data_IF_320741287575
#
_entry.id   IF_320741287575
#
_cell.length_a   1.000
_cell.length_b   1.000
_cell.length_c   1.000
_cell.angle_alpha   90.00
_cell.angle_beta   90.00
_cell.angle_gamma   90.00
#
_symmetry.space_group_name_H-M   'P 1'
#
loop_
_entity.id
_entity.type
_entity.pdbx_description
1 polymer ?
#
# COMPACT_ATOMS: atom_id res chain seq x y z
N UNK A 1 -11.81 20.75 -14.11
CA UNK A 1 -12.96 19.30 -14.14
C UNK A 1 -14.34 20.06 -12.67
N UNK A 2 -15.55 20.25 -13.06
CA UNK A 2 -16.30 20.31 -12.04
C UNK A 2 -16.48 18.84 -10.70
N UNK A 3 -16.44 19.53 -9.61
CA UNK A 3 -16.11 19.26 -8.17
C UNK A 3 -16.84 17.81 -8.15
N UNK A 4 -17.95 18.20 -8.33
CA UNK A 4 -19.11 17.11 -8.57
C UNK A 4 -18.92 15.66 -9.62
N UNK A 5 -18.11 15.74 -10.17
CA UNK A 5 -17.68 15.13 -11.00
C UNK A 5 -16.55 14.44 -10.91
N UNK A 6 -15.79 14.78 -10.22
CA UNK A 6 -14.69 14.18 -9.82
C UNK A 6 -15.26 13.51 -8.02
N UNK A 7 -15.91 14.30 -7.47
CA UNK A 7 -16.43 13.75 -6.64
C UNK A 7 -17.02 12.23 -6.77
N UNK A 8 -17.79 12.11 -7.91
CA UNK A 8 -17.99 10.70 -8.32
C UNK A 8 -17.11 10.12 -9.01
N UNK A 9 -16.11 10.37 -9.40
CA UNK A 9 -15.03 9.50 -9.88
C UNK A 9 -14.51 8.90 -8.80
N UNK A 10 -13.97 9.61 -7.67
CA UNK A 10 -13.72 9.00 -6.14
C UNK A 10 -14.19 8.56 -5.49
N UNK A 11 -16.00 8.49 -5.16
CA UNK A 11 -17.10 7.36 -4.92
C UNK A 11 -17.11 6.29 -5.82
N UNK A 12 -16.93 6.21 -7.46
CA UNK A 12 -16.86 5.14 -7.95
C UNK A 12 -15.45 3.84 -7.50
N UNK A 13 -14.55 5.04 -7.47
CA UNK A 13 -12.89 3.74 -7.51
C UNK A 13 -13.07 3.43 -6.36
N UNK A 14 -13.61 4.56 -4.87
CA UNK A 14 -13.64 3.66 -3.47
C UNK A 14 -14.72 2.55 -3.86
N UNK A 15 -15.50 2.77 -4.19
CA UNK A 15 -16.41 1.71 -4.43
C UNK A 15 -15.93 0.38 -4.80
N UNK A 16 -15.47 0.51 -6.29
CA UNK A 16 -15.00 -0.82 -6.50
C UNK A 16 -13.60 -1.29 -5.57
N UNK A 17 -12.67 -0.74 -4.88
CA UNK A 17 -11.60 -1.15 -4.23
C UNK A 17 -12.35 -1.64 -2.52
N UNK A 18 -13.49 -0.94 -2.43
CA UNK A 18 -14.17 -1.74 -1.44
C UNK A 18 -14.77 -3.15 -1.85
N UNK A 19 -14.64 -3.41 -2.79
CA UNK A 19 -15.68 -4.89 -3.08
C UNK A 19 -14.48 -5.83 -3.60
N UNK A 20 -13.62 -5.10 -4.04
CA UNK A 20 -12.37 -5.85 -5.19
C UNK A 20 -11.26 -5.95 -5.11
N UNK A 21 -11.08 -5.18 -3.54
CA UNK A 21 -9.69 -4.58 -3.15
C UNK A 21 -8.41 -5.74 -2.48
N UNK A 22 -8.88 -6.96 -2.29
CA UNK A 22 -8.22 -8.06 -2.04
C UNK A 22 -7.31 -8.76 -3.39
N UNK A 23 -7.72 -8.55 -4.58
CA UNK A 23 -7.40 -8.80 -5.84
C UNK A 23 -6.79 -7.96 -5.99
N UNK A 24 -6.56 -6.53 -5.77
CA UNK A 24 -6.37 -5.60 -6.56
C UNK A 24 -4.72 -5.14 -6.12
N UNK A 25 -4.15 -4.44 -7.08
CA UNK A 25 -2.52 -3.91 -6.92
C UNK A 25 -2.40 -2.72 -5.88
N UNK A 26 -1.60 -2.47 -5.05
CA UNK A 26 -1.34 -1.22 -4.17
C UNK A 26 -1.57 0.20 -4.98
N UNK A 27 -0.55 0.04 -6.20
CA UNK A 27 -0.64 0.91 -6.93
C UNK A 27 -2.20 1.58 -7.37
N UNK A 28 -3.36 0.89 -7.11
CA UNK A 28 -4.25 1.19 -7.57
C UNK A 28 -4.67 2.18 -6.26
N UNK A 29 -4.72 1.72 -4.99
CA UNK A 29 -4.97 2.80 -3.77
C UNK A 29 -4.26 3.84 -4.00
N UNK A 30 -2.92 3.75 -4.15
CA UNK A 30 -1.85 4.73 -4.15
C UNK A 30 -2.50 6.10 -4.99
N UNK A 31 -3.23 5.28 -6.35
CA UNK A 31 -4.17 5.92 -7.42
C UNK A 31 -5.48 6.71 -6.89
N UNK A 32 -6.06 6.27 -5.63
CA UNK A 32 -7.44 6.62 -4.82
C UNK A 32 -6.94 7.96 -4.04
N UNK A 33 -5.41 7.33 -3.23
CA UNK A 33 -5.58 8.45 -2.85
C UNK A 33 -5.05 9.86 -2.91
N UNK A 34 -4.05 9.72 -4.45
CA UNK A 34 -4.15 11.01 -5.11
C UNK A 34 -5.63 11.46 -5.30
N UNK A 35 -6.15 10.68 -6.19
CA UNK A 35 -7.98 11.08 -6.42
C UNK A 35 -8.49 12.12 -5.33
N UNK A 36 -8.39 11.40 -4.12
CA UNK A 36 -9.01 12.17 -3.05
C UNK A 36 -8.42 13.11 -2.50
N UNK A 37 -6.52 13.45 -2.63
CA UNK A 37 -6.05 14.67 -1.94
C UNK A 37 -6.51 16.06 -3.53
N UNK A 38 -6.70 15.89 -4.50
CA UNK A 38 -6.94 16.50 -5.34
C UNK A 38 -8.71 17.24 -5.19
N UNK A 39 -9.60 16.07 -4.79
CA UNK A 39 -11.09 16.55 -4.55
C UNK A 39 -10.89 17.16 -3.16
N UNK A 40 -9.80 17.06 -2.47
CA UNK A 40 -10.30 18.12 -1.15
C UNK A 40 -9.48 19.04 -1.80
N UNK A 41 -8.19 19.26 -2.01
CA UNK A 41 -7.81 20.67 -2.81
C UNK A 41 -8.72 21.47 -3.25
N UNK A 42 -9.44 20.80 -4.52
CA UNK A 42 -10.44 21.90 -4.75
C UNK A 42 -11.32 22.14 -4.14
N UNK A 43 -12.07 21.29 -2.71
CA UNK A 43 -13.38 22.17 -2.42
C UNK A 43 -12.46 22.75 -1.23
N UNK A 44 -11.14 23.15 -0.91
CA UNK A 44 -10.93 23.89 -0.24
C UNK A 44 -10.81 25.30 -0.71
N UNK A 45 -10.49 25.04 -2.16
CA UNK A 45 -10.28 26.46 -3.16
C UNK A 45 -11.33 27.19 -3.11
N UNK A 46 -12.67 26.46 -2.93
CA UNK A 46 -13.70 27.33 -3.81
C UNK A 46 -14.98 27.50 -2.65
N UNK A 47 -14.62 26.77 -1.35
CA UNK A 47 -15.46 26.31 -0.06
C UNK A 47 -16.72 26.25 -0.04
N UNK A 48 -17.91 26.69 -1.08
CA UNK A 48 -19.42 26.28 -1.09
C UNK A 48 -19.20 24.79 -1.59
N UNK A 49 -19.93 23.63 -1.14
CA UNK A 49 -20.47 22.63 -1.28
C UNK A 49 -21.95 22.73 -1.54
N UNK A 50 -22.06 22.08 -2.65
CA UNK A 50 -23.48 21.98 -3.39
C UNK A 50 -23.74 20.69 -2.43
N UNK A 51 -25.60 20.87 -1.77
CA UNK A 51 -26.13 19.66 -1.45
C UNK A 51 -25.93 18.25 -2.19
N UNK A 52 -25.51 17.79 -2.99
CA UNK A 52 -25.26 16.99 -4.39
C UNK A 52 -23.81 16.49 -3.90
N UNK A 53 -22.80 17.21 -4.23
CA UNK A 53 -21.57 16.84 -3.43
C UNK A 53 -21.69 16.36 -2.20
N UNK A 54 -22.04 17.08 -0.93
CA UNK A 54 -22.35 16.96 0.40
C UNK A 54 -22.38 15.71 0.69
N UNK A 55 -23.93 14.70 -0.06
CA UNK A 55 -24.10 13.58 -0.36
C UNK A 55 -23.05 12.59 -0.91
N UNK A 56 -22.54 12.96 -1.93
CA UNK A 56 -21.49 12.01 -2.31
C UNK A 56 -20.05 11.92 -1.18
N UNK A 57 -19.69 13.33 -0.58
CA UNK A 57 -18.52 13.14 0.47
C UNK A 57 -19.44 12.50 1.62
N UNK A 58 -20.60 12.39 1.93
CA UNK A 58 -20.83 11.19 3.81
C UNK A 58 -21.30 9.80 2.93
N UNK A 59 -21.57 9.89 1.31
CA UNK A 59 -21.45 7.99 1.15
C UNK A 59 -19.93 7.68 1.20
N UNK A 60 -18.63 8.62 0.76
CA UNK A 60 -17.28 8.10 0.82
C UNK A 60 -17.28 7.69 1.99
N UNK A 61 -17.68 8.66 3.18
CA UNK A 61 -17.24 8.18 4.64
C UNK A 61 -17.74 7.10 4.97
N UNK A 62 -18.77 6.43 4.15
CA UNK A 62 -18.80 4.79 4.84
C UNK A 62 -18.67 3.46 4.32
N UNK A 63 -16.97 3.74 3.35
CA UNK A 63 -16.32 3.20 2.93
C UNK A 63 -15.01 2.69 3.25
N UNK A 64 -14.84 4.07 4.14
CA UNK A 64 -13.41 4.76 4.93
C UNK A 64 -12.53 3.25 5.67
N UNK A 65 -13.48 2.88 6.80
CA UNK A 65 -13.19 2.02 7.46
C UNK A 65 -12.72 0.48 6.59
N UNK A 66 -13.72 0.45 5.62
CA UNK A 66 -13.11 -0.79 4.68
C UNK A 66 -11.75 -1.08 3.53
N UNK A 67 -11.83 0.53 3.32
CA UNK A 67 -10.49 1.09 2.78
C UNK A 67 -9.15 0.77 3.37
N UNK A 68 -9.33 1.09 4.98
CA UNK A 68 -8.19 1.30 5.55
C UNK A 68 -7.62 -0.06 5.74
N UNK A 69 -8.65 -1.01 6.23
CA UNK A 69 -8.80 -2.22 6.33
C UNK A 69 -7.83 -2.83 4.86
N UNK A 70 -7.74 -3.14 3.82
CA UNK A 70 -7.54 -3.00 2.81
C UNK A 70 -5.98 -2.42 2.70
N UNK A 71 -5.73 -1.40 3.03
CA UNK A 71 -4.87 -0.70 3.18
C UNK A 71 -3.76 -1.15 3.94
N UNK A 72 -4.49 -1.32 5.46
CA UNK A 72 -3.15 -1.94 6.48
C UNK A 72 -2.53 -3.44 6.11
N UNK A 73 -3.85 -4.37 5.77
CA UNK A 73 -3.61 -5.60 5.55
C UNK A 73 -2.27 -5.49 4.32
N UNK A 74 -2.43 -4.94 3.27
CA UNK A 74 -1.00 -4.88 2.29
C UNK A 74 0.49 -4.59 2.96
N UNK A 75 0.44 -3.35 3.76
CA UNK A 75 1.22 -2.82 4.53
C UNK A 75 1.85 -4.23 5.62
N UNK A 76 0.78 -4.65 6.23
CA UNK A 76 1.26 -6.26 6.85
C UNK A 76 2.21 -6.96 6.39
N UNK A 77 1.44 -7.67 4.82
CA UNK A 77 2.01 -8.41 3.88
C UNK A 77 3.50 -7.95 3.55
N UNK A 78 3.51 -6.49 3.64
CA UNK A 78 4.76 -5.90 2.99
C UNK A 78 5.98 -5.90 4.26
N UNK A 79 5.51 -5.60 5.73
CA UNK A 79 6.33 -5.83 6.71
C UNK A 79 6.30 -7.50 6.63
N UNK A 80 5.91 -8.66 7.05
CA UNK A 80 6.01 -10.09 6.57
C UNK A 80 7.57 -10.20 5.65
N UNK A 81 6.74 -9.80 4.11
CA UNK A 81 7.77 -10.12 3.65
C UNK A 81 9.25 -9.46 3.57
N UNK A 82 9.23 -8.34 4.08
CA UNK A 82 10.82 -7.79 4.57
C UNK A 82 11.42 -8.56 5.71
N UNK A 83 10.65 -9.31 6.63
CA UNK A 83 10.81 -9.89 7.84
C UNK A 83 11.76 -11.36 7.17
N UNK A 84 11.01 -11.78 6.31
CA UNK A 84 11.46 -13.22 5.64
C UNK A 84 12.81 -13.20 4.88
N UNK A 85 12.60 -11.52 4.03
CA UNK A 85 13.64 -11.55 3.21
C UNK A 85 14.96 -11.58 4.05
N UNK A 86 14.84 -10.52 4.95
CA UNK A 86 16.14 -10.11 6.04
C UNK A 86 16.15 -11.70 6.47
N UNK A 87 15.75 -12.63 7.03
CA UNK A 87 15.74 -14.10 7.50
C UNK A 87 17.08 -14.76 6.46
N UNK A 88 16.04 -14.73 4.94
CA UNK A 88 16.74 -15.22 3.91
C UNK A 88 18.49 -14.79 3.96
N UNK A 89 18.56 -13.61 3.69
CA UNK A 89 19.82 -12.86 3.73
C UNK A 89 20.80 -13.33 4.88
N UNK A 90 20.32 -13.10 5.97
CA UNK A 90 21.06 -14.11 7.61
C UNK A 90 21.58 -15.56 7.12
N UNK A 91 20.72 -16.56 6.54
CA UNK A 91 20.87 -17.60 6.07
C UNK A 91 21.86 -18.15 5.49
N UNK A 92 22.04 -17.48 3.87
CA UNK A 92 22.72 -17.12 3.04
C UNK A 92 24.20 -16.75 3.24
N UNK A 93 23.99 -15.86 4.72
CA UNK A 93 25.02 -15.43 4.65
C UNK A 93 25.96 -16.22 5.71
N UNK A 94 25.40 -17.09 6.27
CA UNK A 94 25.33 -17.93 7.38
C UNK A 94 26.40 -19.38 7.20
N UNK A 95 25.97 -19.99 5.81
CA UNK A 95 26.26 -21.02 5.11
C UNK A 95 26.74 -20.77 3.93
N UNK A 96 27.21 -19.48 3.31
CA UNK A 96 27.53 -18.60 2.03
C UNK A 96 28.97 -18.64 2.32
N UNK A 97 29.41 -18.56 4.18
CA UNK A 97 30.95 -18.16 4.21
C UNK A 97 31.98 -19.56 4.72
N UNK A 98 30.82 -20.52 4.91
CA UNK A 98 31.52 -22.09 5.07
C UNK A 98 32.64 -22.43 3.95
N UNK A 99 32.41 -21.72 2.86
CA UNK A 99 33.77 -21.91 1.47
C UNK A 99 35.00 -20.90 1.70
N UNK A 100 35.37 -20.35 2.64
CA UNK A 100 36.26 -20.21 2.52
C UNK A 100 37.51 -20.38 4.04
N UNK A 101 36.88 -21.61 4.79
CA UNK A 101 37.58 -21.92 6.08
C UNK A 101 38.73 -22.75 5.25
N UNK A 102 39.65 -22.23 4.92
CA UNK A 102 40.90 -22.57 6.11
C UNK A 102 40.79 -24.03 5.50
N UNK A 103 41.31 -25.05 4.38
CA UNK A 103 41.97 -25.85 4.06
C UNK A 103 43.73 -26.14 3.67
N UNK A 104 44.56 -25.24 4.46
CA UNK A 104 45.77 -25.29 5.15
C UNK A 104 46.30 -26.48 6.14
N UNK A 105 45.69 -27.45 5.63
CA UNK A 105 46.08 -28.70 7.23
C UNK A 105 47.43 -29.03 6.50
N UNK A 106 48.56 -28.48 6.71
CA UNK A 106 49.74 -28.35 6.81
C UNK A 106 50.42 -29.28 8.08
N UNK A 107 50.46 -30.39 8.27
CA UNK A 107 51.40 -30.68 9.44
C UNK A 107 52.39 -31.86 8.94
N UNK A 108 53.71 -30.68 8.60
CA UNK A 108 54.56 -31.22 8.86
C UNK A 108 55.67 -31.95 9.77
N UNK A 109 55.65 -33.94 9.82
CA UNK A 109 56.76 -34.45 10.22
C UNK A 109 56.39 -34.25 11.89
N UNK A 110 56.37 -35.79 12.25
CA UNK A 110 57.33 -36.52 12.10
C UNK A 110 57.23 -38.40 12.01
#
# INVERSE_FOLDING_TARGET
>A
MDKLTQAQRVLAETKYLSELGDSEDYERFESLVELRQSLVDQIDAEGELSPELKKVVQELFQYDTIILGHMQRIKNEAAEALIRLNGYKKQIHAYGNQGHLDGLMFDRRN
#
